data_IF_221039141007
#
_entry.id   IF_221039141007
#
_cell.length_a   1.000
_cell.length_b   1.000
_cell.length_c   1.000
_cell.angle_alpha   90.00
_cell.angle_beta   90.00
_cell.angle_gamma   90.00
#
_symmetry.space_group_name_H-M   'P 1'
#
loop_
_entity.id
_entity.type
_entity.pdbx_description
1 polymer ?
#
# COMPACT_ATOMS: atom_id res chain seq x y z
N UNK A 1 1.66 -14.34 8.76
CA UNK A 1 2.32 -13.18 9.15
C UNK A 1 1.45 -12.22 9.47
N UNK A 2 1.12 -11.53 10.47
CA UNK A 2 0.31 -10.23 10.08
C UNK A 2 0.73 -9.49 9.39
N UNK A 3 -0.01 -7.99 9.07
CA UNK A 3 0.03 -7.14 8.14
C UNK A 3 0.90 -6.07 8.79
N UNK A 4 1.37 -5.90 9.95
CA UNK A 4 2.35 -5.19 10.65
C UNK A 4 3.61 -5.70 10.62
N UNK A 5 3.96 -6.22 10.74
CA UNK A 5 4.93 -7.12 10.52
C UNK A 5 5.83 -7.27 8.97
N UNK A 6 4.60 -7.30 8.39
CA UNK A 6 5.22 -7.24 6.48
C UNK A 6 5.41 -5.96 6.43
N UNK A 7 4.54 -5.02 6.77
CA UNK A 7 5.10 -3.13 6.81
C UNK A 7 6.20 -3.03 7.19
N UNK A 8 6.40 -3.69 8.62
CA UNK A 8 7.75 -3.38 9.25
C UNK A 8 9.37 -4.23 8.69
N UNK A 9 9.48 -5.26 7.89
CA UNK A 9 9.99 -6.16 7.64
C UNK A 9 10.31 -5.34 6.27
N UNK A 10 9.40 -5.29 5.14
CA UNK A 10 9.62 -4.44 3.90
C UNK A 10 10.61 -2.79 4.43
N UNK A 11 10.15 -1.86 5.54
CA UNK A 11 10.85 -0.78 5.73
C UNK A 11 12.01 -1.33 5.85
N UNK A 12 12.28 -2.91 6.49
CA UNK A 12 13.56 -2.49 7.67
C UNK A 12 14.74 -2.79 6.39
N UNK A 13 13.87 -3.93 5.52
CA UNK A 13 15.05 -4.74 4.51
C UNK A 13 14.91 -4.34 3.19
N UNK A 14 14.31 -3.01 2.80
CA UNK A 14 14.43 -2.42 1.81
C UNK A 14 14.17 -1.09 1.79
N UNK A 15 15.23 -0.21 2.98
CA UNK A 15 14.90 1.43 3.11
C UNK A 15 15.30 2.12 2.06
N UNK A 16 15.73 2.12 0.60
CA UNK A 16 16.08 2.54 -0.60
C UNK A 16 14.53 2.51 -1.36
N UNK A 17 13.90 1.36 -0.96
CA UNK A 17 12.35 1.36 -1.50
C UNK A 17 11.42 1.74 -0.77
N UNK A 18 11.35 1.65 0.33
CA UNK A 18 10.08 2.26 1.15
C UNK A 18 10.97 2.83 2.92
N UNK A 19 10.77 4.42 2.67
CA UNK A 19 11.29 4.92 3.74
C UNK A 19 10.42 5.39 4.78
N UNK A 20 8.55 5.39 4.19
CA UNK A 20 7.81 4.98 5.09
C UNK A 20 6.65 4.15 4.91
N UNK A 21 5.55 3.83 5.34
CA UNK A 21 4.57 3.27 5.74
C UNK A 21 3.73 3.62 4.31
N UNK A 22 3.46 4.39 3.92
CA UNK A 22 2.56 4.54 2.53
C UNK A 22 2.94 4.09 1.21
N UNK A 23 4.37 4.25 1.28
CA UNK A 23 5.34 3.48 0.03
C UNK A 23 5.16 1.92 0.38
N UNK A 24 5.16 1.49 1.61
CA UNK A 24 4.69 0.08 1.77
C UNK A 24 3.51 -0.56 1.51
N UNK A 25 2.42 0.59 1.58
CA UNK A 25 0.99 0.50 1.42
C UNK A 25 1.06 0.45 -0.17
N UNK A 26 1.34 1.42 -0.56
CA UNK A 26 1.10 1.58 -2.12
C UNK A 26 1.61 0.46 -2.76
N UNK A 27 3.09 0.05 -2.56
CA UNK A 27 3.82 -1.59 -3.44
C UNK A 27 2.83 -3.11 -2.89
N UNK A 28 2.21 -2.73 -1.41
CA UNK A 28 1.46 -4.22 -1.24
C UNK A 28 0.00 -4.11 -1.94
N UNK A 29 -1.00 -3.22 -2.08
CA UNK A 29 -1.84 -2.67 -2.65
C UNK A 29 -2.33 -2.49 -3.48
N UNK A 30 -1.83 -1.29 -4.24
CA UNK A 30 -1.81 -0.26 -5.27
C UNK A 30 -0.61 -0.97 -6.33
N UNK A 31 0.17 -1.57 -6.40
CA UNK A 31 1.23 -1.28 -7.86
C UNK A 31 0.65 -2.83 -8.68
N UNK A 32 1.14 -2.32 -9.93
CA UNK A 32 0.91 -3.33 -11.22
C UNK A 32 1.79 -4.74 -10.69
N UNK A 33 2.80 -4.58 -9.79
CA UNK A 33 3.95 -5.49 -9.54
C UNK A 33 4.42 -5.67 -7.90
N UNK A 34 2.75 -6.31 -7.46
CA UNK A 34 3.54 -6.94 -6.11
C UNK A 34 4.20 -7.92 -6.48
N UNK A 35 5.45 -8.35 -5.45
CA UNK A 35 5.65 -9.80 -5.29
C UNK A 35 4.93 -10.24 -4.65
N UNK A 36 3.96 -9.61 -3.60
CA UNK A 36 2.83 -10.50 -2.76
C UNK A 36 1.69 -11.25 -3.29
N UNK A 37 1.48 -12.50 -2.86
CA UNK A 37 0.21 -12.81 -3.15
C UNK A 37 -0.92 -13.34 -1.99
N UNK A 38 -1.64 -13.19 -2.41
CA UNK A 38 -2.84 -13.92 -1.45
C UNK A 38 -3.09 -14.78 -1.20
N UNK A 39 -2.52 -15.73 0.01
CA UNK A 39 -2.47 -17.09 0.59
C UNK A 39 -3.55 -16.99 1.69
N UNK A 40 -4.43 -17.76 1.72
CA UNK A 40 -5.01 -17.61 2.99
C UNK A 40 -5.64 -16.50 4.13
N UNK A 41 -5.92 -15.46 2.61
CA UNK A 41 -6.08 -13.74 3.70
C UNK A 41 -4.87 -13.28 4.09
N UNK A 42 -3.92 -13.84 4.15
CA UNK A 42 -2.50 -12.92 3.84
C UNK A 42 -2.10 -12.21 1.85
N UNK A 43 -1.44 -11.34 2.47
CA UNK A 43 -0.58 -11.10 1.48
C UNK A 43 1.32 -11.61 1.75
N UNK A 44 1.22 -12.73 0.87
CA UNK A 44 2.65 -13.84 1.25
C UNK A 44 3.48 -13.84 0.03
N UNK A 45 4.89 -13.30 0.48
CA UNK A 45 5.87 -12.95 -0.65
C UNK A 45 7.12 -12.55 -0.21
N UNK A 46 7.84 -12.69 -1.48
CA UNK A 46 9.50 -12.10 -0.75
C UNK A 46 9.88 -10.65 -2.48
N UNK A 47 10.52 -10.03 -1.77
CA UNK A 47 10.52 -8.72 -2.59
C UNK A 47 11.96 -9.26 -3.50
N UNK A 48 12.01 -9.44 -4.81
CA UNK A 48 12.86 -10.15 -5.34
C UNK A 48 13.67 -8.94 -6.23
N UNK A 49 15.03 -8.24 -5.56
CA UNK A 49 15.36 -7.02 -5.50
C UNK A 49 16.74 -7.20 -5.06
N UNK A 50 17.65 -6.65 -6.25
CA UNK A 50 18.76 -6.08 -5.60
C UNK A 50 19.27 -4.97 -4.66
N UNK A 51 17.71 -4.32 -4.06
CA UNK A 51 18.07 -3.42 -3.33
C UNK A 51 18.02 -3.85 -1.47
N UNK A 52 17.94 -4.80 -1.69
CA UNK A 52 17.91 -5.66 -0.34
C UNK A 52 19.50 -5.06 0.46
N UNK A 53 19.08 -3.87 1.60
CA UNK A 53 19.80 -4.22 2.97
C UNK A 53 19.99 -4.51 4.24
N UNK A 54 21.02 -5.37 4.35
CA UNK A 54 21.50 -5.62 5.53
C UNK A 54 21.67 -4.52 6.90
N UNK A 55 22.19 -3.46 6.45
CA UNK A 55 21.90 -2.27 7.65
C UNK A 55 21.41 -1.22 7.09
N UNK A 56 20.88 -0.40 8.25
CA UNK A 56 20.52 0.71 7.88
C UNK A 56 20.52 2.18 7.29
N UNK A 57 19.65 2.57 6.46
CA UNK A 57 20.25 4.16 6.28
C UNK A 57 20.45 4.97 7.18
N UNK A 58 21.21 5.73 7.10
CA UNK A 58 21.79 7.14 8.12
C UNK A 58 21.10 8.04 7.62
N UNK A 59 20.47 9.11 8.42
CA UNK A 59 19.21 10.03 8.61
C UNK A 59 19.54 11.44 7.25
N UNK A 60 21.35 11.31 6.93
CA UNK A 60 21.64 12.49 5.61
C UNK A 60 21.15 11.64 4.59
N UNK A 61 21.01 10.51 4.02
CA UNK A 61 20.43 9.80 3.05
C UNK A 61 19.29 9.52 2.90
N UNK A 62 18.49 9.22 4.19
CA UNK A 62 17.15 9.37 3.89
C UNK A 62 16.67 10.94 3.74
N UNK A 63 16.96 11.98 4.22
CA UNK A 63 17.18 13.65 3.86
C UNK A 63 17.25 13.34 2.25
N UNK A 64 18.58 12.96 1.73
CA UNK A 64 18.45 13.46 0.27
C UNK A 64 17.59 12.02 -0.89
N UNK A 65 17.21 11.13 -0.04
CA UNK A 65 16.10 10.29 -0.67
C UNK A 65 14.78 10.84 -0.83
N UNK A 66 14.43 11.82 0.32
CA UNK A 66 13.20 12.25 0.31
C UNK A 66 13.41 13.72 -0.58
N UNK A 67 14.50 14.05 -0.50
CA UNK A 67 14.80 15.66 -1.50
C UNK A 67 14.72 14.98 -3.06
N UNK A 68 15.44 13.88 -3.21
CA UNK A 68 15.25 13.18 -5.04
C UNK A 68 13.57 12.54 -5.27
N UNK A 69 12.82 12.42 -4.24
CA UNK A 69 11.68 11.86 -4.60
C UNK A 69 10.91 13.20 -4.68
N UNK A 70 11.06 14.09 -3.56
CA UNK A 70 9.72 15.78 -4.10
C UNK A 70 10.17 16.01 -5.48
N UNK A 71 11.96 15.70 -6.00
CA UNK A 71 11.77 16.72 -7.27
C UNK A 71 10.84 15.54 -8.33
N UNK A 72 11.18 14.17 -7.88
CA UNK A 72 10.34 13.23 -8.67
C UNK A 72 9.28 12.96 -9.34
N UNK A 73 8.54 12.92 -7.93
CA UNK A 73 6.56 13.01 -8.32
C UNK A 73 6.27 14.36 -8.18
N UNK A 74 7.61 15.88 -7.55
CA UNK A 74 7.01 17.01 -7.57
C UNK A 74 5.42 16.95 -6.49
N UNK A 75 5.75 15.97 -5.67
CA UNK A 75 5.12 15.84 -4.29
C UNK A 75 5.37 15.12 -3.06
N UNK A 76 5.15 15.28 -1.54
CA UNK A 76 5.66 13.99 -0.93
C UNK A 76 5.61 12.58 -0.77
N UNK A 77 4.47 12.58 -2.00
CA UNK A 77 4.42 11.25 -1.97
C UNK A 77 3.89 10.69 -3.21
N UNK A 78 3.82 9.32 -3.61
CA UNK A 78 3.04 9.37 -5.08
C UNK A 78 2.28 7.43 -5.15
N UNK A 79 0.62 7.61 -5.52
CA UNK A 79 0.69 6.25 -5.73
C UNK A 79 0.80 6.06 -7.11
N UNK A 80 0.82 4.07 -7.30
CA UNK A 80 0.39 3.85 -8.67
C UNK A 80 -1.03 3.74 -8.68
N UNK A 81 -1.18 3.85 -10.36
CA UNK A 81 -2.64 3.66 -11.08
C UNK A 81 -3.46 2.33 -10.25
N UNK A 82 -4.62 3.08 -9.73
CA UNK A 82 -5.72 1.91 -8.96
C UNK A 82 -5.90 1.24 -10.16
N UNK A 83 -6.44 0.14 -10.20
CA UNK A 83 -6.99 -0.82 -11.39
C UNK A 83 -7.65 -2.26 -10.38
N UNK A 84 -8.78 -2.23 -10.96
CA UNK A 84 -9.28 -3.27 -10.63
C UNK A 84 -8.81 -5.01 -10.50
N UNK A 85 -8.40 -5.37 -11.70
CA UNK A 85 -7.47 -6.50 -12.11
C UNK A 85 -6.36 -6.50 -11.51
N UNK A 86 -5.58 -5.86 -11.01
CA UNK A 86 -4.30 -5.72 -10.72
C UNK A 86 -4.05 -5.43 -9.40
N UNK A 87 -5.05 -4.18 -8.34
CA UNK A 87 -4.58 -3.85 -7.03
C UNK A 87 -5.17 -4.93 -6.29
N UNK A 88 -3.94 -5.50 -5.46
CA UNK A 88 -4.17 -6.00 -4.29
C UNK A 88 -5.40 -5.67 -3.71
N UNK A 89 -5.52 -4.07 -3.67
CA UNK A 89 -6.60 -3.37 -2.85
C UNK A 89 -8.19 -3.88 -3.28
N UNK A 90 -8.27 -4.27 -4.35
CA UNK A 90 -10.04 -4.80 -5.13
C UNK A 90 -9.88 -6.50 -5.12
N UNK A 91 -8.35 -6.94 -4.82
CA UNK A 91 -8.76 -8.56 -5.73
C UNK A 91 -8.22 -9.26 -4.24
N UNK A 92 -8.22 -8.70 -2.84
CA UNK A 92 -8.23 -9.58 -1.74
C UNK A 92 -9.53 -11.02 -1.51
N UNK A 93 -9.03 -12.16 -0.91
CA UNK A 93 -10.01 -13.26 -1.10
C UNK A 93 -11.21 -12.67 -0.08
N UNK A 94 -12.36 -14.05 0.01
CA UNK A 94 -13.08 -13.50 1.10
C UNK A 94 -12.71 -14.21 2.29
N UNK A 95 -11.74 -14.87 2.55
CA UNK A 95 -11.25 -15.16 3.96
C UNK A 95 -10.04 -14.43 4.62
N UNK A 96 -9.53 -13.00 3.68
CA UNK A 96 -8.94 -12.52 4.29
C UNK A 96 -9.19 -11.91 5.83
N UNK A 97 -7.56 -11.92 6.20
CA UNK A 97 -7.27 -11.89 7.69
C UNK A 97 -8.00 -10.39 8.12
N UNK A 98 -7.96 -9.86 9.48
CA UNK A 98 -9.00 -8.50 9.69
C UNK A 98 -7.96 -7.59 9.69
N UNK A 99 -6.67 -8.00 10.28
CA UNK A 99 -5.41 -6.95 9.83
C UNK A 99 -5.06 -6.24 8.90
N UNK A 100 -4.79 -7.66 8.09
CA UNK A 100 -4.79 -7.36 6.49
C UNK A 100 -6.15 -6.73 5.79
N UNK A 101 -7.01 -6.45 5.88
CA UNK A 101 -8.44 -5.81 5.61
C UNK A 101 -8.19 -4.13 6.52
N UNK A 102 -7.61 -3.79 7.60
CA UNK A 102 -7.95 -3.00 8.15
C UNK A 102 -6.62 -2.20 7.52
N UNK A 103 -5.45 -2.62 6.99
CA UNK A 103 -4.17 -2.22 6.32
C UNK A 103 -4.82 -1.44 4.84
N UNK A 104 -5.59 -2.28 4.00
CA UNK A 104 -6.40 -1.98 2.81
C UNK A 104 -7.26 -0.82 3.11
N UNK A 105 -8.30 -0.94 4.36
CA UNK A 105 -8.87 0.62 4.57
C UNK A 105 -8.05 1.73 4.76
N UNK A 106 -7.37 1.68 5.68
CA UNK A 106 -5.69 2.63 5.96
C UNK A 106 -5.24 3.36 4.50
N UNK A 107 -5.15 2.11 3.87
CA UNK A 107 -4.82 3.28 2.37
C UNK A 107 -5.42 3.46 1.68
N UNK A 108 -7.11 3.52 1.65
CA UNK A 108 -7.93 3.57 1.15
C UNK A 108 -8.21 5.43 1.40
N UNK A 109 -8.24 5.61 3.30
CA UNK A 109 -8.34 6.61 3.60
C UNK A 109 -7.12 7.27 3.12
N UNK A 110 -5.95 7.27 3.17
CA UNK A 110 -4.51 7.74 2.48
C UNK A 110 -5.28 8.33 1.21
N UNK A 111 -5.40 7.24 0.60
CA UNK A 111 -5.38 7.93 -0.93
C UNK A 111 -6.83 9.26 -1.63
N UNK A 112 -8.05 8.75 -0.42
CA UNK A 112 -9.01 9.50 -0.75
C UNK A 112 -8.25 10.91 0.38
N UNK A 113 -7.86 11.16 0.99
CA UNK A 113 -7.30 12.47 2.37
C UNK A 113 -6.36 13.25 1.27
N UNK A 114 -5.56 12.49 0.16
CA UNK A 114 -4.14 13.08 -0.90
C UNK A 114 -4.43 13.06 -2.14
N UNK A 115 -5.60 12.43 -2.82
CA UNK A 115 -5.78 12.25 -4.59
C UNK A 115 -6.36 13.95 -4.83
N UNK A 116 -5.70 14.45 -5.63
CA UNK A 116 -5.96 15.74 -6.42
C UNK A 116 -7.03 15.57 -6.94
N UNK A 117 -8.07 16.63 -7.02
CA UNK A 117 -9.38 16.62 -7.59
C UNK A 117 -9.10 16.97 -9.46
N UNK A 118 -8.41 17.01 -9.69
CA UNK A 118 -8.02 17.02 -10.84
C UNK A 118 -7.80 15.74 -11.60
N UNK A 119 -6.95 14.63 -10.78
CA UNK A 119 -6.05 13.63 -11.23
C UNK A 119 -6.69 12.19 -10.64
N UNK A 120 -8.04 12.02 -11.48
CA UNK A 120 -9.17 11.41 -11.82
C UNK A 120 -8.58 10.46 -13.15
N UNK A 121 -7.19 11.11 -14.01
CA UNK A 121 -6.86 10.77 -14.73
C UNK A 121 -5.51 9.94 -15.31
N UNK A 122 -5.02 9.85 -13.29
CA UNK A 122 -4.43 8.52 -13.40
C UNK A 122 -4.81 7.35 -12.97
N UNK A 123 -5.92 7.40 -11.97
CA UNK A 123 -6.66 6.18 -11.67
C UNK A 123 -7.83 5.49 -12.37
N UNK A 124 -7.47 3.99 -12.98
CA UNK A 124 -8.62 3.56 -13.32
C UNK A 124 -10.18 3.31 -13.43
N UNK A 125 -9.54 3.80 -11.64
CA UNK A 125 -10.92 3.98 -10.97
C UNK A 125 -11.70 5.28 -10.16
N UNK A 126 -12.81 5.85 -10.71
CA UNK A 126 -13.20 6.73 -10.12
C UNK A 126 -13.27 7.02 -8.98
N UNK A 127 -12.96 8.24 -7.85
CA UNK A 127 -13.13 8.57 -6.75
C UNK A 127 -14.27 8.07 -6.11
N UNK A 128 -15.40 8.13 -6.84
CA UNK A 128 -16.87 7.65 -6.00
C UNK A 128 -16.56 6.23 -5.83
N UNK A 129 -16.15 5.43 -6.44
CA UNK A 129 -15.84 4.28 -6.89
C UNK A 129 -15.54 3.44 -5.49
N UNK A 130 -13.94 4.38 -5.54
CA UNK A 130 -13.23 4.28 -3.95
C UNK A 130 -14.02 4.73 -3.15
N UNK A 131 -15.00 5.61 -2.62
CA UNK A 131 -15.27 5.83 -1.72
C UNK A 131 -16.66 4.77 -1.32
N UNK A 132 -17.10 4.28 -2.72
CA UNK A 132 -18.02 3.04 -2.23
C UNK A 132 -17.27 1.93 -1.78
N UNK A 133 -15.78 1.41 -2.18
CA UNK A 133 -14.95 0.61 -1.93
C UNK A 133 -15.10 0.23 -0.39
N UNK A 134 -14.46 1.57 0.19
CA UNK A 134 -13.75 1.88 1.36
C UNK A 134 -14.90 1.80 2.47
N UNK A 135 -16.92 1.64 2.26
CA UNK A 135 -17.76 1.59 2.70
C UNK A 135 -17.88 0.37 2.77
N UNK A 136 -17.97 -0.57 1.89
CA UNK A 136 -17.87 -1.75 1.77
C UNK A 136 -16.68 -2.63 2.75
N UNK A 137 -15.28 -2.01 2.31
CA UNK A 137 -14.34 -3.02 3.50
C UNK A 137 -14.64 -2.73 4.85
N UNK A 138 -15.24 -1.39 5.15
CA UNK A 138 -15.67 -0.91 7.15
C UNK A 138 -16.85 -2.15 7.09
N UNK A 139 -17.93 -2.37 6.42
CA UNK A 139 -18.70 -3.42 6.80
C UNK A 139 -18.19 -4.48 6.71
N UNK A 140 -17.66 -4.67 6.21
CA UNK A 140 -16.79 -6.32 6.67
C UNK A 140 -16.14 -6.43 7.64
N UNK A 141 -15.21 -5.38 7.68
CA UNK A 141 -14.44 -5.19 9.41
C UNK A 141 -15.45 -5.29 10.10
N UNK A 142 -16.55 -4.50 10.59
CA UNK A 142 -17.79 -4.34 11.36
C UNK A 142 -18.06 -5.84 11.53
N UNK A 143 -18.35 -6.92 10.71
CA UNK A 143 -18.87 -8.12 11.04
C UNK A 143 -17.79 -8.94 11.32
N UNK A 144 -16.80 -8.82 11.26
CA UNK A 144 -14.93 -9.53 12.20
C UNK A 144 -15.67 -9.03 14.07
N UNK A 145 -16.21 -8.04 13.69
CA UNK A 145 -16.35 -7.23 15.31
C UNK A 145 -17.18 -7.91 16.15
N UNK A 146 -18.43 -8.67 15.45
CA UNK A 146 -19.13 -9.40 15.89
C UNK A 146 -19.25 -10.95 16.13
N UNK A 147 -18.46 -11.66 15.94
CA UNK A 147 -18.01 -13.16 15.94
C UNK A 147 -16.77 -13.00 17.54
#
# INVERSE_FOLDING_TARGET
MNFEDTVQICMKKYPKLFLDRWEVLNYLFCSLHCDHRWTNGELVGEIQTSYYQSIPLYGEQIVELNRFREKLWQRPYYFYPLGRSYSNLFNFPKTIQSDWLEGIIETIEFILKNIDPWEDVYMEIPKAQLESHHRACLNILKAYSIE
#
